data_IF_447378586023
#
_entry.id   IF_447378586023
#
_cell.length_a   1.000
_cell.length_b   1.000
_cell.length_c   1.000
_cell.angle_alpha   90.00
_cell.angle_beta   90.00
_cell.angle_gamma   90.00
#
_symmetry.space_group_name_H-M   'P 1'
#
loop_
_entity.id
_entity.type
_entity.pdbx_description
1 polymer ?
#
# COMPACT_ATOMS: atom_id res chain seq x y z
N UNK A 1 10.53 44.14 -41.69
CA UNK A 1 11.13 43.62 -40.84
C UNK A 1 10.13 42.45 -40.25
N UNK A 2 10.25 40.87 -41.04
CA UNK A 2 8.84 40.18 -39.90
C UNK A 2 9.58 39.21 -39.24
N UNK A 3 9.52 39.49 -37.74
CA UNK A 3 9.86 38.91 -37.26
C UNK A 3 8.76 37.59 -36.65
N UNK A 4 9.21 36.15 -37.73
CA UNK A 4 8.70 35.07 -36.98
C UNK A 4 8.77 34.40 -35.78
N UNK A 5 7.66 34.71 -35.03
CA UNK A 5 8.21 33.76 -33.72
C UNK A 5 7.54 32.42 -33.74
N UNK A 6 9.11 31.62 -33.50
CA UNK A 6 8.97 29.93 -33.16
C UNK A 6 8.11 29.58 -31.67
N UNK A 7 7.12 28.83 -31.94
CA UNK A 7 6.48 28.27 -30.96
C UNK A 7 6.89 26.91 -30.83
N UNK A 8 8.19 26.32 -29.91
CA UNK A 8 8.51 25.35 -29.86
C UNK A 8 7.76 25.15 -28.75
N UNK A 9 6.83 23.78 -29.35
CA UNK A 9 5.90 23.14 -28.52
C UNK A 9 7.15 22.20 -27.47
N UNK A 10 7.04 22.57 -26.39
CA UNK A 10 8.15 21.79 -25.32
C UNK A 10 6.97 20.46 -25.30
N UNK A 11 7.80 19.44 -25.59
CA UNK A 11 7.31 18.11 -25.41
C UNK A 11 7.25 17.60 -23.87
N UNK A 12 6.27 17.05 -23.46
CA UNK A 12 5.93 16.65 -21.55
C UNK A 12 6.95 15.36 -22.09
N UNK A 13 7.47 15.52 -20.97
CA UNK A 13 8.51 13.80 -21.11
C UNK A 13 7.85 13.11 -20.52
N UNK A 14 8.00 11.78 -21.18
CA UNK A 14 7.05 10.44 -20.81
C UNK A 14 7.36 9.90 -19.43
N UNK A 15 6.45 9.79 -19.05
CA UNK A 15 6.01 9.46 -17.85
C UNK A 15 7.44 8.35 -17.43
N UNK A 16 8.25 8.20 -16.31
CA UNK A 16 8.35 6.62 -15.99
C UNK A 16 8.08 5.90 -16.03
N UNK A 17 8.46 4.24 -16.29
CA UNK A 17 7.55 2.93 -15.76
C UNK A 17 8.66 2.28 -15.74
N UNK A 18 7.41 1.47 -14.83
CA UNK A 18 7.86 0.10 -14.17
C UNK A 18 6.81 -0.87 -14.47
N UNK A 19 7.27 -2.02 -15.70
CA UNK A 19 6.50 -2.46 -16.35
C UNK A 19 6.91 -3.87 -16.72
N UNK A 20 7.97 -4.23 -16.55
CA UNK A 20 9.24 -5.43 -17.04
C UNK A 20 9.25 -5.93 -15.52
N UNK A 21 9.42 -7.46 -15.09
CA UNK A 21 9.83 -8.21 -14.73
C UNK A 21 11.47 -7.69 -14.16
N UNK A 22 12.31 -7.47 -13.13
CA UNK A 22 13.15 -7.54 -12.84
C UNK A 22 13.52 -5.53 -13.11
N UNK A 23 12.50 -4.90 -13.57
CA UNK A 23 13.02 -3.35 -13.30
C UNK A 23 12.94 -3.13 -12.06
N UNK A 24 12.56 -3.43 -11.07
CA UNK A 24 12.47 -3.09 -9.64
C UNK A 24 10.67 -3.04 -9.29
N UNK A 25 10.22 -1.81 -8.52
CA UNK A 25 8.67 -1.97 -8.05
C UNK A 25 9.33 -1.00 -7.15
N UNK A 26 7.84 -0.85 -5.80
CA UNK A 26 8.02 0.24 -4.89
C UNK A 26 7.25 -0.34 -4.00
N UNK A 27 7.25 -0.01 -2.45
CA UNK A 27 6.75 -0.31 -1.16
C UNK A 27 5.39 0.37 -1.29
N UNK A 28 4.14 -0.07 -0.90
CA UNK A 28 3.18 0.26 -0.18
C UNK A 28 3.37 1.40 0.60
N UNK A 29 2.49 2.75 0.32
CA UNK A 29 2.68 3.48 1.80
C UNK A 29 3.93 4.20 1.50
N UNK A 30 4.78 3.96 0.40
CA UNK A 30 6.08 4.94 0.66
C UNK A 30 6.80 4.36 -0.87
N UNK A 31 6.64 5.84 -1.31
CA UNK A 31 7.45 5.25 -3.24
C UNK A 31 9.03 5.66 -2.83
N UNK A 32 9.52 6.11 -1.64
CA UNK A 32 10.81 6.10 -1.11
C UNK A 32 11.08 6.12 0.51
N UNK A 33 12.20 5.11 0.42
CA UNK A 33 12.28 4.28 1.80
C UNK A 33 11.73 5.14 3.05
N UNK A 34 10.87 4.49 3.81
CA UNK A 34 10.88 4.89 4.74
C UNK A 34 11.52 3.81 5.90
N UNK A 35 12.27 4.56 6.90
CA UNK A 35 12.88 3.17 7.58
C UNK A 35 12.23 2.22 7.96
N UNK A 36 12.32 1.32 8.04
CA UNK A 36 12.41 0.33 8.70
C UNK A 36 13.10 -0.03 9.47
N UNK A 37 12.10 -0.44 11.22
CA UNK A 37 13.02 -0.89 11.83
C UNK A 37 12.76 -2.33 12.17
N UNK A 38 13.54 -3.12 12.70
CA UNK A 38 13.06 -4.65 13.00
C UNK A 38 12.39 -4.80 13.83
N UNK A 39 11.89 -3.68 14.63
CA UNK A 39 10.64 -4.45 15.45
C UNK A 39 9.89 -3.21 15.26
N UNK A 40 9.33 -2.89 14.27
CA UNK A 40 8.46 -2.27 13.72
C UNK A 40 7.39 -3.41 13.56
N UNK A 41 5.87 -2.96 13.62
CA UNK A 41 4.74 -4.42 13.21
C UNK A 41 4.00 -3.41 13.27
N UNK A 42 3.32 -4.36 12.15
CA UNK A 42 1.68 -4.08 11.73
C UNK A 42 0.62 -5.18 11.47
N UNK A 43 -0.03 -4.98 12.78
CA UNK A 43 -0.93 -5.40 13.02
C UNK A 43 -2.02 -4.51 14.26
N UNK A 44 -3.27 -4.27 13.79
CA UNK A 44 -4.43 -3.69 14.27
C UNK A 44 -5.24 -4.91 15.29
N UNK A 45 -6.57 -4.25 15.79
CA UNK A 45 -7.36 -5.42 16.32
C UNK A 45 -8.21 -6.87 15.28
N UNK A 46 -8.27 -7.47 15.63
CA UNK A 46 -8.46 -8.89 14.25
C UNK A 46 -9.75 -8.23 13.50
N UNK A 47 -9.39 -8.35 12.32
CA UNK A 47 -9.90 -8.51 10.95
C UNK A 47 -10.20 -6.13 10.84
N UNK A 48 -9.55 -5.90 11.74
CA UNK A 48 -8.91 -4.36 11.55
C UNK A 48 -8.40 -3.88 9.78
N UNK A 49 -8.71 -3.34 9.31
CA UNK A 49 -7.86 -2.68 8.65
C UNK A 49 -7.27 -0.99 7.93
N UNK A 50 -6.80 -1.13 8.19
CA UNK A 50 -5.27 -0.30 8.18
C UNK A 50 -5.18 0.21 6.67
N UNK A 51 -5.25 1.64 6.86
CA UNK A 51 -5.08 2.85 5.13
C UNK A 51 -3.93 3.78 5.69
N UNK A 52 -3.26 3.83 4.16
CA UNK A 52 -2.45 4.73 4.25
C UNK A 52 -2.62 5.78 2.68
N UNK A 53 -2.58 6.78 2.40
CA UNK A 53 -2.81 7.44 1.17
C UNK A 53 -1.33 7.85 0.90
N UNK A 54 -0.96 7.61 -0.70
CA UNK A 54 0.44 7.52 -1.22
C UNK A 54 0.28 8.08 -2.37
N UNK A 55 1.18 8.48 -3.18
CA UNK A 55 1.08 9.21 -4.16
C UNK A 55 2.28 8.43 -5.30
N UNK A 56 1.49 7.48 -6.26
CA UNK A 56 2.84 7.31 -7.23
C UNK A 56 3.13 7.99 -8.23
N UNK A 57 4.59 8.41 -8.52
CA UNK A 57 4.78 9.25 -9.30
C UNK A 57 5.21 8.75 -10.77
N UNK A 58 5.14 7.51 -11.15
CA UNK A 58 5.11 6.70 -12.48
C UNK A 58 4.47 5.84 -12.70
N UNK A 59 4.12 5.07 -13.94
CA UNK A 59 2.83 4.29 -14.00
C UNK A 59 3.94 2.88 -13.34
N UNK A 60 3.19 1.59 -13.16
CA UNK A 60 3.62 0.76 -12.51
C UNK A 60 2.57 -0.43 -12.89
N UNK A 61 3.09 -1.44 -13.49
CA UNK A 61 2.84 -2.79 -13.64
C UNK A 61 2.80 -3.63 -12.30
N UNK A 62 1.71 -3.78 -11.62
CA UNK A 62 1.66 -4.94 -10.10
C UNK A 62 1.14 -6.56 -10.92
N UNK A 63 2.41 -7.44 -10.91
CA UNK A 63 2.09 -8.60 -11.11
C UNK A 63 2.23 -9.89 -9.89
N UNK A 64 3.04 -8.85 -9.19
CA UNK A 64 3.38 -9.85 -7.69
C UNK A 64 3.43 -9.00 -6.13
N UNK A 65 3.50 -9.30 -5.16
CA UNK A 65 3.30 -8.47 -4.21
C UNK A 65 3.98 -9.87 -2.83
N UNK A 66 5.06 -8.79 -2.36
CA UNK A 66 6.16 -9.40 -1.44
C UNK A 66 6.21 -8.60 -0.07
N UNK A 67 5.75 -9.57 0.69
CA UNK A 67 5.53 -8.56 2.35
C UNK A 67 6.27 -9.60 3.35
N UNK A 68 6.41 -9.39 4.82
CA UNK A 68 7.08 -10.50 5.66
C UNK A 68 5.76 -10.48 7.04
N UNK A 69 5.55 -11.43 6.79
CA UNK A 69 4.85 -12.13 8.47
C UNK A 69 6.08 -12.09 9.62
N UNK A 70 6.10 -11.54 10.61
CA UNK A 70 7.13 -11.45 11.81
C UNK A 70 6.89 -12.34 13.36
N UNK A 71 5.84 -12.25 13.34
CA UNK A 71 4.89 -13.08 14.61
C UNK A 71 4.09 -14.06 13.46
N UNK A 72 3.84 -15.24 13.74
CA UNK A 72 3.31 -16.13 13.06
C UNK A 72 1.50 -16.25 14.35
N UNK A 73 0.24 -16.74 13.64
CA UNK A 73 -0.58 -17.02 13.71
C UNK A 73 -1.51 -18.20 13.77
N UNK A 74 -1.57 -19.42 13.66
CA UNK A 74 -1.88 -20.51 13.36
C UNK A 74 -3.79 -20.75 13.10
N UNK A 75 -4.14 -20.68 11.99
CA UNK A 75 -5.26 -20.24 11.75
C UNK A 75 -5.72 -19.08 11.03
N UNK A 76 -5.04 -17.98 11.58
CA UNK A 76 -4.77 -16.73 10.79
C UNK A 76 -4.76 -16.24 9.54
N UNK A 77 -5.14 -15.06 9.03
CA UNK A 77 -4.78 -14.89 7.23
C UNK A 77 -4.25 -13.44 7.79
N UNK A 78 -3.35 -13.10 6.59
CA UNK A 78 -2.93 -11.42 6.59
C UNK A 78 -3.37 -11.19 4.88
N UNK A 79 -3.35 -9.79 4.50
CA UNK A 79 -3.54 -9.39 3.44
C UNK A 79 -3.39 -7.83 2.93
N UNK A 80 -2.54 -7.32 2.26
CA UNK A 80 -2.25 -6.51 1.60
C UNK A 80 -2.87 -5.96 0.49
N UNK A 81 -3.27 -4.53 -0.14
CA UNK A 81 -3.42 -4.13 -1.11
C UNK A 81 -3.45 -2.62 -1.61
N UNK A 82 -4.11 -2.54 -3.01
CA UNK A 82 -4.10 -0.79 -2.99
C UNK A 82 -5.48 -0.64 -3.60
N UNK A 83 -5.85 0.57 -3.08
CA UNK A 83 -7.36 0.93 -3.58
C UNK A 83 -7.32 2.49 -4.15
N UNK A 84 -8.02 2.67 -5.19
CA UNK A 84 -8.40 4.25 -6.12
C UNK A 84 -8.43 5.09 -4.77
N UNK A 85 -7.88 6.19 -5.19
CA UNK A 85 -7.81 7.51 -4.38
C UNK A 85 -8.57 7.57 -3.22
N UNK A 86 -10.00 7.73 -3.26
CA UNK A 86 -11.13 8.00 -2.71
C UNK A 86 -11.28 6.62 -1.66
N UNK A 87 -10.82 5.24 -1.74
CA UNK A 87 -10.86 3.76 -1.33
C UNK A 87 -12.28 3.33 -2.06
N UNK A 88 -12.83 3.26 -2.69
CA UNK A 88 -13.96 2.81 -3.24
C UNK A 88 -14.04 1.37 -4.16
N UNK A 89 -12.98 1.33 -4.43
CA UNK A 89 -12.26 0.06 -5.59
C UNK A 89 -11.19 -0.21 -4.89
N UNK A 90 -10.95 -1.21 -5.06
CA UNK A 90 -9.87 -2.29 -4.69
C UNK A 90 -9.28 -2.49 -6.15
N UNK A 91 -7.62 -2.06 -6.24
CA UNK A 91 -7.36 -2.34 -7.48
C UNK A 91 -6.57 -3.81 -7.67
N UNK A 92 -5.58 -4.10 -6.30
CA UNK A 92 -4.71 -4.97 -5.66
C UNK A 92 -5.05 -5.49 -4.96
N UNK A 93 -4.61 -6.68 -4.54
CA UNK A 93 -4.62 -7.21 -3.39
C UNK A 93 -4.26 -8.73 -3.22
N UNK A 94 -3.68 -9.48 -2.41
CA UNK A 94 -2.90 -10.66 -1.57
C UNK A 94 -3.83 -11.79 -2.07
N UNK A 95 -4.85 -11.08 -1.39
CA UNK A 95 -6.06 -11.97 -1.12
C UNK A 95 -5.63 -12.75 0.17
N UNK A 96 -6.07 -14.37 0.65
CA UNK A 96 -5.95 -14.50 2.49
C UNK A 96 -4.83 -15.22 2.36
N UNK A 97 -3.76 -14.62 2.95
CA UNK A 97 -2.37 -15.14 2.83
C UNK A 97 -1.94 -15.76 4.43
N UNK A 98 -1.49 -17.26 4.49
CA UNK A 98 -1.72 -17.96 6.07
C UNK A 98 -0.25 -17.05 6.43
N UNK A 99 -0.56 -16.90 7.93
CA UNK A 99 0.29 -16.39 8.85
C UNK A 99 0.47 -17.56 9.57
N UNK A 100 0.62 -18.90 9.27
CA UNK A 100 1.01 -19.78 10.12
C UNK A 100 2.60 -19.76 10.01
N UNK A 101 3.25 -19.62 9.43
CA UNK A 101 4.50 -19.49 9.27
C UNK A 101 4.97 -17.66 9.57
N UNK A 102 5.86 -17.11 10.21
CA UNK A 102 6.50 -16.28 10.65
C UNK A 102 8.02 -15.81 9.20
N UNK A 103 7.43 -15.67 8.08
CA UNK A 103 8.97 -15.51 6.83
C UNK A 103 8.24 -14.37 5.58
N UNK A 104 8.91 -14.42 4.46
CA UNK A 104 8.28 -13.69 3.57
C UNK A 104 7.60 -14.09 3.12
N UNK A 105 6.44 -13.71 2.48
CA UNK A 105 5.15 -14.06 1.69
C UNK A 105 5.52 -13.44 0.73
N UNK A 106 5.13 -14.38 -1.01
CA UNK A 106 5.25 -14.17 -2.24
C UNK A 106 4.13 -14.29 -2.92
N UNK A 107 3.17 -13.08 -3.22
CA UNK A 107 2.21 -13.75 -3.74
C UNK A 107 1.78 -12.88 -4.73
N UNK A 108 2.26 -14.16 -6.32
CA UNK A 108 1.87 -13.51 -8.18
C UNK A 108 0.34 -13.64 -7.98
N UNK A 109 -0.31 -12.67 -8.59
CA UNK A 109 -1.26 -12.01 -8.70
C UNK A 109 -2.07 -13.25 -9.73
N UNK A 110 -3.42 -13.46 -10.12
CA UNK A 110 -3.95 -13.84 -11.39
C UNK A 110 -3.74 -13.04 -12.29
N UNK A 111 -3.40 -12.00 -12.62
CA UNK A 111 -3.79 -11.05 -13.44
C UNK A 111 -2.73 -9.99 -13.17
N UNK A 112 -1.85 -9.28 -13.81
CA UNK A 112 -1.36 -8.50 -14.03
C UNK A 112 -2.02 -6.67 -13.89
N UNK A 113 -1.99 -5.78 -12.74
CA UNK A 113 -2.66 -4.71 -12.78
C UNK A 113 -2.11 -3.45 -13.14
N UNK A 114 -2.40 -2.90 -14.13
CA UNK A 114 -1.18 -1.13 -14.12
C UNK A 114 -2.32 -0.05 -13.42
N UNK A 115 -1.51 0.36 -13.23
CA UNK A 115 -1.42 1.60 -12.09
C UNK A 115 -0.71 3.22 -12.70
N UNK A 116 -1.88 3.67 -13.00
CA UNK A 116 -1.33 4.89 -13.72
C UNK A 116 -0.30 6.03 -12.41
N UNK A 117 0.67 7.08 -12.81
CA UNK A 117 0.62 8.02 -12.02
C UNK A 117 -0.56 8.63 -11.19
N UNK A 118 -0.42 8.54 -9.87
CA UNK A 118 -1.80 9.48 -9.28
C UNK A 118 -1.66 9.36 -7.71
N UNK A 119 -2.72 9.54 -7.25
CA UNK A 119 -2.97 9.16 -5.71
C UNK A 119 -3.74 7.77 -5.48
N UNK A 120 -3.22 7.48 -4.54
CA UNK A 120 -3.65 5.27 -3.83
C UNK A 120 -3.74 5.83 -2.55
N UNK A 121 -4.71 4.30 -2.21
CA UNK A 121 -4.40 3.92 -0.72
C UNK A 121 -4.17 2.95 -0.74
N UNK A 122 -2.74 2.93 -0.06
CA UNK A 122 -2.30 1.21 0.65
C UNK A 122 -3.19 0.86 2.16
N UNK A 123 -3.46 -0.57 1.85
CA UNK A 123 -4.17 -0.80 3.27
C UNK A 123 -3.48 -2.51 2.97
N UNK A 124 -3.52 -3.27 4.67
CA UNK A 124 -3.19 -4.25 5.41
C UNK A 124 -4.10 -4.39 6.00
N UNK A 125 -4.36 -5.84 6.56
CA UNK A 125 -4.84 -6.43 7.61
C UNK A 125 -4.51 -7.57 7.69
N UNK A 126 -4.95 -8.05 9.42
CA UNK A 126 -4.75 -9.38 9.66
C UNK A 126 -6.37 -9.80 10.50
N UNK A 127 -6.49 -11.01 10.62
CA UNK A 127 -7.50 -11.54 10.71
C UNK A 127 -7.66 -11.86 12.18
N UNK A 128 -6.47 -11.68 12.88
CA UNK A 128 -6.10 -11.96 14.22
C UNK A 128 -5.36 -10.97 14.99
N UNK A 129 -5.32 -10.90 16.35
CA UNK A 129 -4.67 -9.87 16.67
C UNK A 129 -2.71 -10.37 16.94
N UNK A 130 -2.90 -11.45 17.25
CA UNK A 130 -1.61 -11.92 17.16
C UNK A 130 -0.27 -12.29 16.30
N UNK A 131 -0.62 -12.44 15.20
CA UNK A 131 0.15 -12.49 13.66
C UNK A 131 0.33 -10.87 13.79
N UNK A 132 1.79 -10.78 13.43
CA UNK A 132 2.16 -9.01 12.57
C UNK A 132 2.78 -9.35 11.74
N UNK A 133 2.59 -8.12 10.65
CA UNK A 133 3.37 -7.95 9.78
C UNK A 133 4.57 -7.20 9.95
N UNK A 134 5.91 -7.21 9.06
CA UNK A 134 6.62 -6.34 9.02
C UNK A 134 6.15 -4.95 8.64
N UNK A 135 6.57 -3.71 9.17
CA UNK A 135 6.25 -2.32 8.92
C UNK A 135 6.99 -1.35 8.76
N UNK A 136 7.02 -0.04 8.07
CA UNK A 136 7.03 1.26 8.78
C UNK A 136 6.54 2.08 9.62
N UNK A 137 7.67 2.57 10.04
CA UNK A 137 7.35 3.03 11.08
C UNK A 137 6.21 4.42 10.99
N UNK A 138 5.04 4.39 11.44
CA UNK A 138 4.12 5.60 10.43
C UNK A 138 3.11 6.19 11.77
N UNK A 139 3.34 5.19 13.08
CA UNK A 139 2.33 5.50 13.98
C UNK A 139 2.68 6.89 15.27
N UNK A 140 4.05 7.68 14.85
CA UNK A 140 4.22 8.45 15.26
C UNK A 140 3.38 9.93 15.50
N UNK A 141 3.01 9.92 16.54
CA UNK A 141 1.59 11.28 17.16
C UNK A 141 1.68 12.40 16.29
N UNK A 142 3.35 13.12 16.03
CA UNK A 142 3.61 14.19 15.19
C UNK A 142 3.33 13.94 13.63
N UNK A 143 3.88 12.80 12.83
CA UNK A 143 3.71 12.82 11.87
C UNK A 143 2.60 12.16 11.10
N UNK A 144 1.82 11.63 12.16
CA UNK A 144 0.33 11.31 11.88
C UNK A 144 -0.49 12.18 12.15
N UNK A 145 -0.57 13.22 12.88
CA UNK A 145 -0.50 14.86 13.07
C UNK A 145 -0.64 15.58 11.77
N UNK A 146 0.79 15.65 11.05
CA UNK A 146 1.41 16.10 10.08
C UNK A 146 0.18 15.84 9.15
N UNK A 147 -0.06 13.87 8.83
CA UNK A 147 -0.37 13.47 7.46
C UNK A 147 -2.00 13.89 7.42
N UNK A 148 -2.48 13.71 8.77
CA UNK A 148 -4.37 14.06 8.92
C UNK A 148 -4.63 15.89 8.86
N UNK A 149 -3.59 16.45 8.88
CA UNK A 149 -4.03 17.67 9.23
C UNK A 149 -5.42 18.23 8.45
N UNK A 150 -5.43 17.72 7.08
CA UNK A 150 -6.01 18.05 6.00
C UNK A 150 -6.74 17.06 5.14
N UNK A 151 -7.16 16.44 6.07
CA UNK A 151 -8.25 15.43 5.82
C UNK A 151 -7.41 13.93 6.20
N UNK A 152 -8.52 12.87 6.68
CA UNK A 152 -7.72 11.48 6.87
C UNK A 152 -7.31 11.04 5.82
N UNK A 153 -5.73 10.95 5.91
CA UNK A 153 -5.14 10.43 5.17
C UNK A 153 -4.26 8.88 5.82
N UNK A 154 -4.54 8.65 6.81
CA UNK A 154 -4.24 7.61 7.52
C UNK A 154 -4.97 7.54 8.72
N UNK A 155 -5.14 5.78 8.64
CA UNK A 155 -6.10 5.26 9.97
C UNK A 155 -6.72 4.49 9.72
N UNK A 156 -7.42 4.05 10.73
CA UNK A 156 -9.11 2.70 10.06
C UNK A 156 -9.39 2.85 9.17
N UNK A 157 -9.84 2.11 8.27
CA UNK A 157 -11.25 1.58 7.37
C UNK A 157 -12.25 1.42 8.44
N UNK A 158 -13.27 1.92 7.89
CA UNK A 158 -14.72 1.44 8.52
C UNK A 158 -15.33 0.08 8.47
N UNK A 159 -15.08 -0.39 7.04
CA UNK A 159 -14.88 -1.76 6.86
C UNK A 159 -14.12 -2.16 6.67
N UNK A 160 -14.37 -3.70 8.04
CA UNK A 160 -13.35 -4.92 8.51
C UNK A 160 -13.26 -5.92 7.41
N UNK A 161 -11.88 -6.91 7.04
CA UNK A 161 -11.57 -7.93 6.45
C UNK A 161 -12.32 -8.77 6.67
N UNK A 162 -12.56 -9.59 5.89
CA UNK A 162 -12.95 -11.30 5.96
C UNK A 162 -12.47 -11.83 5.92
N UNK A 163 -11.83 -12.83 7.25
CA UNK A 163 -11.12 -13.61 7.11
C UNK A 163 -9.63 -13.19 6.48
N UNK A 164 -9.11 -12.19 7.04
CA UNK A 164 -7.70 -11.82 5.89
C UNK A 164 -8.08 -11.44 5.03
N UNK A 165 -9.40 -11.48 4.35
CA UNK A 165 -9.30 -10.55 3.11
C UNK A 165 -10.04 -9.52 2.69
N UNK A 166 -9.04 -8.54 2.44
CA UNK A 166 -9.58 -7.51 2.47
C UNK A 166 -10.93 -7.04 1.82
N UNK A 167 -11.47 -5.91 2.88
CA UNK A 167 -12.62 -5.49 1.80
C UNK A 167 -13.25 -4.84 0.40
N UNK A 168 -14.18 -5.07 -0.50
CA UNK A 168 -14.08 -4.34 -1.43
C UNK A 168 -14.16 -3.01 -2.26
N UNK A 169 -14.52 -2.41 -0.56
CA UNK A 169 -14.17 -0.85 -0.41
C UNK A 169 -13.78 -0.75 1.35
N UNK A 170 -12.99 0.78 1.89
CA UNK A 170 -12.69 0.85 3.11
C UNK A 170 -13.60 1.74 3.64
N UNK A 171 -14.88 2.12 2.95
CA UNK A 171 -15.46 3.16 3.83
C UNK A 171 -15.12 4.41 4.35
N UNK A 172 -15.53 4.71 5.67
CA UNK A 172 -14.80 6.60 5.89
C UNK A 172 -13.41 5.97 6.68
N UNK A 173 -12.53 6.32 6.17
CA UNK A 173 -11.02 6.35 7.22
C UNK A 173 -11.29 7.34 8.58
N UNK A 174 -11.02 6.59 9.81
CA UNK A 174 -10.92 7.17 10.88
C UNK A 174 -9.45 7.22 11.33
N UNK A 175 -8.94 8.53 11.49
CA UNK A 175 -7.14 8.94 11.89
C UNK A 175 -7.05 8.63 13.08
N UNK A 176 -5.86 7.59 12.82
CA UNK A 176 -5.11 7.13 13.55
C UNK A 176 -3.87 7.04 13.82
N UNK A 177 -2.68 6.82 14.95
CA UNK A 177 -1.61 6.35 14.63
C UNK A 177 -1.12 5.09 14.02
N UNK A 178 -1.04 4.34 13.37
CA UNK A 178 -0.73 3.07 12.60
C UNK A 178 0.64 2.89 12.16
N UNK A 179 1.21 2.04 12.07
CA UNK A 179 2.52 1.60 11.66
C UNK A 179 1.57 0.91 10.41
N UNK A 180 2.75 0.60 9.09
CA UNK A 180 1.90 0.35 7.66
C UNK A 180 3.13 -0.84 7.38
N UNK A 181 2.33 -2.20 6.78
CA UNK A 181 2.84 -3.19 6.63
C UNK A 181 4.02 -2.76 5.68
N UNK A 182 4.95 -3.45 5.84
CA UNK A 182 6.12 -2.93 4.44
C UNK A 182 5.61 -4.42 3.77
N UNK A 183 5.26 -3.87 2.27
CA UNK A 183 5.06 -4.00 1.33
C UNK A 183 5.31 -4.32 -0.05
N UNK A 184 6.22 -4.97 -0.60
CA UNK A 184 7.23 -4.96 -2.49
C UNK A 184 5.58 -4.98 -3.23
N UNK A 185 5.50 -4.21 -4.54
CA UNK A 185 4.96 -4.33 -5.40
C UNK A 185 5.89 -4.39 -6.69
N UNK A 186 6.04 -5.53 -7.63
CA UNK A 186 6.77 -5.10 -8.72
C UNK A 186 5.88 -6.39 -9.71
N UNK A 187 6.25 -6.16 -10.91
CA UNK A 187 5.43 -6.92 -12.14
C UNK A 187 5.25 -8.21 -12.16
#
# INVERSE_FOLDING_TARGET
>A
MTRRMYIGVASTPAAATVDTAGEGGFFGGAVNGTALDDTASASGAADQVQAYQFVLPYRAVVGKIVFEVTTLSVGAFASVGIYSADGNTRLVHAGAISTTLAEVKDVTLASSVTLEPGVYVFSHTVSDATAKLRAFITSDAIGSGFRNTNGDRQGNAANASVSGVLPATLGAITTTGTNIAAAYFEP
#
